data_IF_043408314583
#
_entry.id   IF_043408314583
#
_cell.length_a   1.000
_cell.length_b   1.000
_cell.length_c   1.000
_cell.angle_alpha   90.00
_cell.angle_beta   90.00
_cell.angle_gamma   90.00
#
_symmetry.space_group_name_H-M   'P 1'
#
loop_
_entity.id
_entity.type
_entity.pdbx_description
1 polymer ?
#
# COMPACT_ATOMS: atom_id res chain seq x y z
N UNK A 1 12.48 -19.03 25.44
CA UNK A 1 12.85 -18.97 23.88
C UNK A 1 13.16 -17.28 23.84
N UNK A 2 14.46 -16.79 23.83
CA UNK A 2 14.32 -15.55 23.27
C UNK A 2 14.52 -15.04 21.92
N UNK A 3 14.12 -14.51 21.42
CA UNK A 3 13.95 -13.97 20.11
C UNK A 3 15.36 -13.35 19.75
N UNK A 4 15.64 -14.03 18.11
CA UNK A 4 16.94 -13.36 18.02
C UNK A 4 17.18 -12.03 17.76
N UNK A 5 18.53 -11.19 17.78
CA UNK A 5 18.62 -9.70 17.83
C UNK A 5 18.03 -9.08 16.60
N UNK A 6 17.48 -8.43 16.63
CA UNK A 6 16.87 -7.53 15.39
C UNK A 6 18.08 -7.06 14.59
N UNK A 7 18.09 -7.07 12.96
CA UNK A 7 18.95 -6.93 12.13
C UNK A 7 18.07 -5.47 11.56
N UNK A 8 18.69 -4.49 11.47
CA UNK A 8 18.97 -3.77 10.71
C UNK A 8 19.05 -4.22 8.90
N UNK A 9 18.40 -3.78 8.22
CA UNK A 9 18.23 -4.16 6.79
C UNK A 9 19.85 -2.81 5.92
N UNK A 10 20.51 -3.41 5.40
CA UNK A 10 21.53 -2.43 5.16
C UNK A 10 20.82 -2.04 3.16
N UNK A 11 20.86 -0.91 3.17
CA UNK A 11 20.13 -0.01 2.07
C UNK A 11 21.48 0.02 1.01
N UNK A 12 21.67 0.27 0.19
CA UNK A 12 22.92 -0.13 -0.79
C UNK A 12 23.01 1.24 -1.54
N UNK A 13 24.19 1.33 -2.02
CA UNK A 13 23.79 3.15 -2.89
C UNK A 13 22.91 3.06 -3.81
N UNK A 14 21.97 4.12 -3.08
CA UNK A 14 21.10 4.47 -4.15
C UNK A 14 21.75 5.17 -5.52
N UNK A 15 21.15 4.83 -6.82
CA UNK A 15 21.76 5.31 -7.81
C UNK A 15 20.25 6.66 -7.70
N UNK A 16 20.91 7.32 -8.92
CA UNK A 16 20.04 8.65 -8.95
C UNK A 16 18.67 8.91 -9.21
N UNK A 17 17.87 9.39 -8.62
CA UNK A 17 16.56 9.10 -8.32
C UNK A 17 15.79 9.77 -10.39
N UNK A 18 15.10 9.01 -10.02
CA UNK A 18 14.16 9.04 -11.38
C UNK A 18 12.51 9.00 -10.83
N UNK A 19 11.48 9.44 -11.30
CA UNK A 19 9.98 9.83 -10.30
C UNK A 19 9.74 8.51 -9.73
N UNK A 20 9.73 8.52 -8.69
CA UNK A 20 8.78 7.59 -8.01
C UNK A 20 7.24 7.57 -7.78
N UNK A 21 6.76 6.70 -7.45
CA UNK A 21 5.13 6.89 -7.61
C UNK A 21 4.80 5.73 -6.54
N UNK A 22 3.77 6.02 -5.86
CA UNK A 22 3.18 5.55 -5.12
C UNK A 22 2.00 5.19 -4.68
N UNK A 23 1.44 4.15 -4.51
CA UNK A 23 -0.14 3.44 -4.10
C UNK A 23 -0.24 3.66 -2.54
N UNK A 24 -0.95 4.72 -2.40
CA UNK A 24 -1.93 5.19 -1.44
C UNK A 24 -3.24 5.21 -1.13
N UNK A 25 -3.98 4.49 -0.06
CA UNK A 25 -5.37 5.10 0.42
C UNK A 25 -5.38 5.51 1.71
N UNK A 26 -5.91 6.58 1.85
CA UNK A 26 -6.20 7.51 2.96
C UNK A 26 -6.94 7.12 3.93
N UNK A 27 -6.05 7.11 5.30
CA UNK A 27 -6.84 7.16 6.41
C UNK A 27 -6.02 6.75 7.75
N UNK A 28 -4.49 6.68 8.43
CA UNK A 28 -4.46 6.22 9.28
C UNK A 28 -3.17 6.90 9.71
N UNK A 29 -2.95 7.21 10.91
CA UNK A 29 -1.28 7.54 11.22
C UNK A 29 -0.70 6.83 12.36
N UNK A 30 0.70 6.58 11.23
CA UNK A 30 1.95 6.09 12.31
C UNK A 30 3.21 7.29 11.95
N UNK A 31 4.08 7.19 13.12
CA UNK A 31 5.39 8.36 13.11
C UNK A 31 6.89 7.74 12.23
N UNK A 32 7.55 7.93 11.87
CA UNK A 32 8.27 7.22 10.80
C UNK A 32 9.90 7.31 10.74
N UNK A 33 10.47 6.59 9.97
CA UNK A 33 11.84 5.78 9.65
C UNK A 33 12.24 6.05 8.15
N UNK A 34 13.05 7.32 7.51
CA UNK A 34 13.36 7.66 6.02
C UNK A 34 12.08 7.36 5.03
N UNK A 35 11.62 6.28 5.16
CA UNK A 35 10.69 6.37 3.65
C UNK A 35 9.69 7.60 3.69
N UNK A 36 9.04 8.14 4.55
CA UNK A 36 8.05 9.26 4.55
C UNK A 36 8.95 10.67 4.16
N UNK A 37 9.64 10.99 4.65
CA UNK A 37 10.84 12.32 4.49
C UNK A 37 11.01 12.47 2.75
N UNK A 38 11.21 11.28 2.11
CA UNK A 38 11.06 11.41 0.66
C UNK A 38 10.47 10.67 0.18
N UNK A 39 9.34 10.13 0.17
CA UNK A 39 8.11 10.07 -0.22
C UNK A 39 6.96 11.71 -0.27
N UNK A 40 7.43 12.49 0.68
CA UNK A 40 6.69 13.91 0.97
C UNK A 40 7.11 14.55 -0.33
N UNK A 41 8.30 14.55 -0.45
CA UNK A 41 8.82 15.33 -2.09
C UNK A 41 8.80 14.41 -3.68
N UNK A 42 8.39 13.28 -3.61
CA UNK A 42 7.90 12.81 -4.48
C UNK A 42 6.30 12.65 -5.28
N UNK A 43 6.24 12.44 -6.48
CA UNK A 43 5.06 12.32 -6.54
C UNK A 43 4.49 10.89 -6.42
N UNK A 44 3.14 10.37 -6.52
CA UNK A 44 2.32 9.23 -6.13
C UNK A 44 1.20 9.19 -6.86
N UNK A 45 0.74 8.44 -7.10
CA UNK A 45 -0.54 7.56 -7.74
C UNK A 45 -1.18 7.07 -6.43
N UNK A 46 -1.88 7.19 -5.73
CA UNK A 46 -3.02 6.53 -4.75
C UNK A 46 -4.01 6.35 -5.76
N UNK A 47 -4.19 4.82 -5.23
CA UNK A 47 -5.81 4.57 -5.94
C UNK A 47 -6.46 4.04 -4.79
N UNK A 48 -7.80 4.05 -5.36
CA UNK A 48 -9.30 3.94 -4.43
C UNK A 48 -10.00 3.49 -5.55
N UNK A 49 -10.69 1.70 -5.10
CA UNK A 49 -11.74 1.01 -5.67
C UNK A 49 -13.05 2.28 -5.48
N UNK A 50 -13.58 2.82 -4.22
CA UNK A 50 -14.65 3.21 -4.25
C UNK A 50 -14.61 4.62 -4.86
N UNK A 51 -15.64 4.71 -5.74
CA UNK A 51 -15.93 6.27 -6.61
C UNK A 51 -16.12 7.04 -5.41
N UNK A 52 -16.88 7.37 -4.63
CA UNK A 52 -16.87 8.19 -3.50
C UNK A 52 -15.54 8.85 -2.79
N UNK A 53 -14.89 7.90 -2.65
CA UNK A 53 -13.52 7.79 -1.94
C UNK A 53 -12.73 8.69 -2.79
N UNK A 54 -12.61 8.12 -4.08
CA UNK A 54 -11.78 8.58 -5.03
C UNK A 54 -11.95 10.00 -4.98
N UNK A 55 -12.96 9.93 -5.21
CA UNK A 55 -14.09 11.99 -5.45
C UNK A 55 -13.67 12.43 -4.11
N UNK A 56 -13.54 12.24 -3.15
CA UNK A 56 -13.56 12.88 -1.54
C UNK A 56 -12.01 13.29 -1.26
N UNK A 57 -11.05 11.75 -1.64
CA UNK A 57 -9.74 12.01 -1.98
C UNK A 57 -9.09 13.38 -2.65
N UNK A 58 -9.50 13.11 -4.11
CA UNK A 58 -9.29 14.51 -5.07
C UNK A 58 -9.87 15.76 -4.22
N UNK A 59 -10.63 15.92 -3.96
CA UNK A 59 -11.40 17.11 -3.39
C UNK A 59 -10.81 17.52 -2.36
N UNK A 60 -10.11 16.73 -1.56
CA UNK A 60 -9.46 16.84 -0.30
C UNK A 60 -7.64 17.33 -0.98
N UNK A 61 -7.29 16.68 -1.66
CA UNK A 61 -5.96 17.55 -2.35
C UNK A 61 -6.20 18.25 -2.98
N UNK A 62 -7.24 19.27 -3.45
CA UNK A 62 -7.34 20.40 -4.07
C UNK A 62 -7.57 21.37 -2.62
N UNK A 63 -8.40 21.20 -1.90
CA UNK A 63 -8.20 21.90 -0.73
C UNK A 63 -7.38 22.04 0.21
N UNK A 64 -6.35 21.17 0.29
CA UNK A 64 -5.15 21.63 1.03
C UNK A 64 -3.65 21.80 0.04
N UNK A 65 -4.07 22.26 -1.25
CA UNK A 65 -3.31 22.35 -1.90
C UNK A 65 -2.57 21.27 -2.24
N UNK A 66 -2.95 19.94 -2.19
CA UNK A 66 -1.59 19.15 -2.21
C UNK A 66 -1.60 18.58 -3.98
N UNK A 67 -0.11 19.12 -4.65
CA UNK A 67 -0.06 18.39 -6.16
C UNK A 67 0.72 17.41 -6.50
N UNK A 68 1.31 16.36 -5.86
CA UNK A 68 2.17 15.85 -5.84
C UNK A 68 1.57 13.98 -5.77
N UNK A 69 -0.13 14.47 -5.56
CA UNK A 69 -0.54 12.82 -4.86
C UNK A 69 -1.66 12.92 -6.45
N UNK A 70 -1.81 12.25 -7.69
CA UNK A 70 -2.97 11.93 -8.01
C UNK A 70 -4.04 10.65 -7.77
N UNK A 71 -5.25 11.22 -7.71
CA UNK A 71 -5.84 9.69 -7.15
C UNK A 71 -6.66 9.13 -8.49
N UNK A 72 -6.12 7.76 -8.52
CA UNK A 72 -7.08 7.30 -9.27
C UNK A 72 -7.73 6.13 -9.03
N UNK A 73 -8.62 6.13 -9.27
CA UNK A 73 -10.01 5.13 -9.25
C UNK A 73 -9.50 3.54 -10.07
N UNK A 74 -9.39 2.84 -9.11
CA UNK A 74 -9.18 1.55 -9.88
C UNK A 74 -9.18 0.27 -8.91
N UNK A 75 -9.23 -1.12 -9.15
CA UNK A 75 -9.04 -2.46 -8.74
C UNK A 75 -7.31 -3.02 -8.43
N UNK A 76 -7.12 -2.92 -7.46
CA UNK A 76 -5.50 -3.76 -7.42
C UNK A 76 -5.43 -4.93 -8.10
N UNK A 77 -5.97 -5.59 -8.44
CA UNK A 77 -6.21 -6.67 -8.82
C UNK A 77 -5.97 -6.76 -10.21
N UNK A 78 -6.50 -5.48 -11.28
CA UNK A 78 -6.69 -4.81 -12.22
C UNK A 78 -5.45 -3.66 -12.59
N UNK A 79 -4.52 -3.40 -12.56
CA UNK A 79 -3.93 -1.76 -12.32
C UNK A 79 -3.76 -1.22 -13.73
N UNK A 80 -4.74 0.07 -14.38
CA UNK A 80 -4.61 0.84 -15.43
C UNK A 80 -3.23 1.10 -15.62
N UNK A 81 -1.98 0.26 -15.42
CA UNK A 81 -0.60 1.22 -15.88
C UNK A 81 -0.08 0.21 -16.28
N UNK A 82 1.27 0.67 -17.09
CA UNK A 82 2.31 -0.22 -17.94
C UNK A 82 3.16 -1.13 -17.50
N UNK A 83 3.62 -2.12 -17.47
CA UNK A 83 4.63 -2.85 -16.78
C UNK A 83 6.22 -1.57 -16.52
N UNK A 84 6.20 -2.10 -15.20
CA UNK A 84 7.68 -1.04 -15.05
C UNK A 84 7.13 0.46 -14.62
N UNK A 85 6.23 1.01 -14.40
CA UNK A 85 5.51 2.27 -14.17
C UNK A 85 6.02 2.98 -13.24
N UNK A 86 6.30 1.88 -11.94
CA UNK A 86 6.40 2.16 -10.64
C UNK A 86 7.94 1.68 -10.46
N UNK A 87 8.73 2.27 -9.28
CA UNK A 87 9.41 1.54 -8.67
C UNK A 87 9.29 1.06 -6.58
N UNK A 88 8.35 1.67 -6.77
CA UNK A 88 7.49 1.45 -5.34
C UNK A 88 6.35 1.13 -5.49
N UNK A 89 5.48 -0.01 -4.49
CA UNK A 89 4.56 0.16 -4.26
C UNK A 89 3.95 -0.26 -3.02
N UNK A 90 3.16 0.45 -2.06
CA UNK A 90 2.83 0.70 -0.68
C UNK A 90 1.42 -0.02 -0.62
N UNK A 91 1.00 -0.90 0.02
CA UNK A 91 -0.16 -1.03 0.30
C UNK A 91 -0.40 -0.92 2.03
N UNK A 92 -1.15 0.36 2.52
CA UNK A 92 -1.29 0.50 4.04
C UNK A 92 -2.59 -0.19 4.18
N UNK A 93 -2.84 -0.89 4.99
CA UNK A 93 -4.15 -1.64 5.40
C UNK A 93 -4.65 -1.74 4.58
N UNK A 94 -4.99 -2.48 3.83
CA UNK A 94 -5.50 -2.72 2.26
C UNK A 94 -5.76 -3.70 1.65
N UNK A 95 -4.24 -4.82 1.78
CA UNK A 95 -4.55 -6.02 1.45
C UNK A 95 -5.41 -7.29 1.97
N UNK A 96 -5.96 -7.02 2.97
CA UNK A 96 -6.80 -7.66 4.02
C UNK A 96 -7.96 -7.58 3.68
N UNK A 97 -8.50 -6.25 3.04
CA UNK A 97 -9.92 -6.57 2.35
C UNK A 97 -9.70 -7.05 0.62
N UNK A 98 -8.32 -7.73 0.47
CA UNK A 98 -8.42 -7.70 -0.85
C UNK A 98 -8.40 -9.69 -1.03
N UNK A 99 -9.88 -10.43 -1.53
CA UNK A 99 -9.80 -11.48 -1.56
C UNK A 99 -8.34 -12.16 -2.31
N UNK A 100 -7.98 -11.88 -3.71
CA UNK A 100 -7.74 -12.25 -4.53
C UNK A 100 -6.17 -11.94 -4.37
N UNK A 101 -5.30 -12.30 -3.12
CA UNK A 101 -3.73 -11.75 -2.97
C UNK A 101 -3.24 -11.97 -4.02
N UNK A 102 -3.08 -13.29 -4.85
CA UNK A 102 -2.46 -13.53 -6.14
C UNK A 102 -2.52 -12.63 -7.34
N UNK A 103 -3.53 -11.76 -7.58
CA UNK A 103 -3.59 -10.98 -8.35
C UNK A 103 -2.88 -9.94 -8.14
N UNK A 104 -3.53 -9.41 -6.86
CA UNK A 104 -2.70 -7.91 -6.75
C UNK A 104 -1.40 -8.03 -6.49
N UNK A 105 -0.60 -8.94 -6.22
CA UNK A 105 0.92 -9.14 -6.32
C UNK A 105 1.77 -9.21 -7.23
N UNK A 106 0.49 -10.21 -8.40
CA UNK A 106 0.98 -10.26 -9.34
C UNK A 106 1.10 -8.76 -10.45
N UNK A 107 0.32 -7.95 -10.08
CA UNK A 107 -0.29 -6.86 -10.75
C UNK A 107 1.38 -5.82 -10.59
N UNK A 108 1.29 -5.60 -8.89
CA UNK A 108 2.27 -5.03 -8.68
C UNK A 108 3.65 -5.27 -8.72
N UNK A 109 4.13 -6.78 -9.15
CA UNK A 109 5.17 -7.26 -9.39
C UNK A 109 5.44 -6.09 -11.08
N UNK A 110 4.03 -7.24 -12.07
CA UNK A 110 4.55 -6.30 -12.95
C UNK A 110 3.98 -5.14 -13.32
N UNK A 111 3.72 -4.00 -12.52
CA UNK A 111 3.76 -2.90 -12.81
C UNK A 111 5.30 -2.05 -11.68
N UNK A 112 5.87 -2.43 -10.93
CA UNK A 112 7.31 -2.24 -10.73
C UNK A 112 8.56 -2.49 -11.46
N UNK A 113 9.06 -2.06 -11.80
CA UNK A 113 10.64 -1.72 -12.84
C UNK A 113 11.62 -3.07 -11.96
N UNK A 114 12.25 -3.57 -12.50
CA UNK A 114 13.00 -4.34 -12.36
C UNK A 114 13.88 -4.33 -11.05
N UNK A 115 13.68 -4.34 -10.03
CA UNK A 115 14.49 -4.08 -8.83
C UNK A 115 13.85 -3.16 -7.45
N UNK A 116 12.54 -2.99 -8.23
CA UNK A 116 11.49 -2.28 -7.56
C UNK A 116 10.93 -2.96 -6.51
N UNK A 117 10.70 -1.85 -5.53
CA UNK A 117 9.81 -2.26 -3.82
C UNK A 117 8.44 -2.51 -3.87
N UNK A 118 8.03 -3.42 -2.89
CA UNK A 118 6.39 -3.80 -2.69
C UNK A 118 6.95 -3.86 -0.87
N UNK A 119 5.89 -2.86 -0.28
CA UNK A 119 6.06 -2.76 0.86
C UNK A 119 4.50 -2.67 1.27
N UNK A 120 4.00 -3.59 2.76
CA UNK A 120 2.88 -3.31 3.12
C UNK A 120 2.80 -3.43 4.58
N UNK A 121 1.71 -2.97 5.23
CA UNK A 121 1.93 -3.20 6.74
C UNK A 121 -0.36 -3.79 6.82
N UNK A 122 -0.43 -4.95 7.28
CA UNK A 122 -1.70 -5.28 7.38
C UNK A 122 -1.92 -5.93 8.75
N UNK A 123 -3.63 -5.91 9.32
CA UNK A 123 -3.78 -6.66 10.52
C UNK A 123 -3.61 -8.06 10.22
N UNK A 124 -3.40 -9.10 10.71
CA UNK A 124 -2.89 -10.44 10.42
C UNK A 124 -4.13 -11.11 11.60
N UNK A 125 -5.05 -11.96 11.18
CA UNK A 125 -5.38 -12.86 12.17
C UNK A 125 -4.82 -14.19 12.27
N UNK A 126 -4.37 -14.59 13.86
CA UNK A 126 -3.31 -15.69 13.99
C UNK A 126 -4.71 -17.05 14.19
N UNK A 127 -3.68 -18.04 13.64
CA UNK A 127 -4.72 -19.22 13.36
C UNK A 127 -5.31 -19.81 14.83
N UNK A 128 -4.84 -19.46 15.96
CA UNK A 128 -5.81 -19.19 17.56
C UNK A 128 -6.99 -18.24 17.52
N UNK A 129 -7.21 -17.51 17.01
CA UNK A 129 -8.21 -16.78 17.06
C UNK A 129 -9.68 -17.28 17.09
N UNK A 130 -10.40 -16.89 18.23
CA UNK A 130 -11.42 -17.81 18.09
C UNK A 130 -12.31 -17.72 17.44
N UNK A 131 -13.54 -17.96 17.04
CA UNK A 131 -14.26 -17.85 15.67
C UNK A 131 -15.09 -17.04 16.30
N UNK A 132 -16.02 -16.63 17.09
CA UNK A 132 -16.51 -15.33 17.72
C UNK A 132 -15.60 -13.81 17.28
N UNK A 133 -14.76 -13.74 17.21
CA UNK A 133 -12.96 -13.28 16.84
C UNK A 133 -13.39 -12.96 15.46
N UNK A 134 -12.92 -13.87 14.74
CA UNK A 134 -12.70 -14.10 13.72
C UNK A 134 -14.28 -13.36 12.92
N UNK A 135 -15.39 -13.69 13.20
CA UNK A 135 -16.72 -13.40 13.10
C UNK A 135 -16.81 -12.19 12.97
N UNK A 136 -15.95 -11.25 14.15
CA UNK A 136 -16.34 -9.65 14.55
C UNK A 136 -15.50 -9.11 13.18
N UNK A 137 -13.94 -9.48 12.81
CA UNK A 137 -13.20 -9.02 12.28
C UNK A 137 -13.53 -9.29 10.24
N UNK A 138 -14.59 -9.78 10.65
CA UNK A 138 -15.33 -10.44 8.82
C UNK A 138 -16.24 -9.25 8.95
N UNK A 139 -16.87 -8.83 9.80
CA UNK A 139 -18.16 -8.24 10.02
C UNK A 139 -17.73 -6.66 9.80
N UNK A 140 -16.73 -6.39 10.78
CA UNK A 140 -16.49 -4.41 10.92
C UNK A 140 -15.34 -4.38 10.06
N UNK A 141 -14.42 -4.69 9.69
CA UNK A 141 -13.37 -5.09 8.52
C UNK A 141 -13.46 -5.58 7.30
N UNK A 142 -14.22 -6.47 7.15
CA UNK A 142 -14.76 -7.49 5.57
C UNK A 142 -12.89 -8.12 5.74
N UNK A 143 -12.24 -8.11 6.92
CA UNK A 143 -10.56 -8.76 6.56
C UNK A 143 -11.16 -9.87 6.32
N UNK A 144 -10.28 -10.39 5.16
CA UNK A 144 -10.21 -11.45 4.15
C UNK A 144 -9.26 -12.57 4.92
N UNK A 145 -9.05 -13.51 5.41
CA UNK A 145 -7.52 -14.47 5.91
C UNK A 145 -6.28 -14.66 4.82
N UNK A 146 -5.18 -13.73 5.34
CA UNK A 146 -4.40 -14.57 4.14
C UNK A 146 -3.86 -15.91 4.06
N UNK A 147 -4.77 -16.29 2.44
CA UNK A 147 -4.51 -17.80 2.21
C UNK A 147 -3.44 -18.15 2.12
#
# INVERSE_FOLDING_TARGET
MGWPPWTPWRVGPASAPRAESSISAPGSAVPPGSWRADAARRSSVALELHPGRAAGAARLNRLVKQTRVAVVRADAATLPFANGAFDACLSQEALLHIADKPAVLAECHRVLVPGGRLAFTDWIAFPSLGDRERERLWEWMAATTLQ
#
